data_IF_611764507195
#
_entry.id   IF_611764507195
#
_cell.length_a   1.000
_cell.length_b   1.000
_cell.length_c   1.000
_cell.angle_alpha   90.00
_cell.angle_beta   90.00
_cell.angle_gamma   90.00
#
_symmetry.space_group_name_H-M   'P 1'
#
loop_
_entity.id
_entity.type
_entity.pdbx_description
1 polymer ?
#
# COMPACT_ATOMS: atom_id res chain seq x y z
N UNK A 1 26.39 71.44 7.82
CA UNK A 1 27.51 70.30 7.11
C UNK A 1 26.89 68.81 7.61
N UNK A 2 26.42 68.01 6.37
CA UNK A 2 27.16 67.65 5.32
C UNK A 2 25.85 67.32 4.63
N UNK A 3 25.76 67.24 3.29
CA UNK A 3 25.93 67.51 1.82
C UNK A 3 25.58 66.15 1.38
N UNK A 4 24.34 65.62 0.67
CA UNK A 4 24.13 64.96 -0.53
C UNK A 4 24.76 64.20 -0.71
N UNK A 5 24.23 63.25 -1.30
CA UNK A 5 24.68 61.97 -2.51
C UNK A 5 23.66 60.97 -2.85
N UNK A 6 22.81 61.16 -3.76
CA UNK A 6 22.27 60.52 -4.75
C UNK A 6 23.23 59.80 -5.82
N UNK A 7 22.59 58.97 -6.60
CA UNK A 7 23.26 58.59 -7.78
C UNK A 7 23.99 56.86 -7.18
N UNK A 8 24.08 55.97 -7.88
CA UNK A 8 23.08 55.51 -9.00
C UNK A 8 22.70 53.81 -8.88
N UNK A 9 21.73 53.70 -10.53
CA UNK A 9 21.00 52.61 -10.64
C UNK A 9 22.14 51.29 -11.17
N UNK A 10 21.95 50.22 -10.88
CA UNK A 10 22.78 49.04 -11.38
C UNK A 10 22.19 47.86 -11.29
N UNK A 11 20.87 47.37 -11.86
CA UNK A 11 20.67 45.97 -12.75
C UNK A 11 20.02 45.38 -12.15
N UNK A 12 19.00 44.50 -12.47
CA UNK A 12 18.45 42.87 -12.33
C UNK A 12 19.14 42.08 -12.56
N UNK A 13 19.79 41.79 -11.20
CA UNK A 13 20.46 40.05 -10.88
C UNK A 13 19.04 39.25 -11.20
N UNK A 14 18.99 38.46 -12.32
CA UNK A 14 18.03 37.06 -12.33
C UNK A 14 18.03 36.83 -11.08
N UNK A 15 16.60 36.19 -10.57
CA UNK A 15 16.02 35.66 -9.42
C UNK A 15 16.27 33.96 -9.65
N UNK A 16 17.09 33.18 -8.70
CA UNK A 16 17.04 31.82 -8.87
C UNK A 16 15.94 30.95 -9.29
N UNK A 17 16.11 30.55 -10.58
CA UNK A 17 15.77 29.17 -11.00
C UNK A 17 16.46 28.17 -10.48
N UNK A 18 16.11 27.95 -9.38
CA UNK A 18 16.54 26.44 -8.61
C UNK A 18 15.24 26.31 -7.80
N UNK A 19 14.42 25.87 -8.10
CA UNK A 19 13.27 25.45 -7.61
C UNK A 19 13.95 23.50 -7.54
N UNK A 20 14.52 23.06 -7.08
CA UNK A 20 14.88 21.71 -6.70
C UNK A 20 13.71 21.55 -6.02
N UNK A 21 13.05 20.58 -6.25
CA UNK A 21 11.64 20.29 -5.97
C UNK A 21 12.16 18.95 -4.43
N UNK A 22 12.34 19.53 -3.75
CA UNK A 22 12.58 18.24 -2.50
C UNK A 22 11.95 16.92 -2.92
N UNK A 23 12.05 15.84 -3.24
CA UNK A 23 11.55 15.02 -3.20
C UNK A 23 12.19 14.48 -2.08
N UNK A 24 11.45 14.66 -0.91
CA UNK A 24 10.99 14.29 0.56
C UNK A 24 10.84 12.61 0.20
N UNK A 25 12.22 12.25 0.13
CA UNK A 25 12.39 10.62 0.29
C UNK A 25 12.36 10.09 1.50
N UNK A 26 11.51 9.71 2.22
CA UNK A 26 11.03 8.92 3.89
C UNK A 26 12.61 8.10 3.94
N UNK A 27 12.77 8.73 5.34
CA UNK A 27 14.32 7.80 5.82
C UNK A 27 14.03 6.85 5.54
N UNK A 28 14.84 5.28 5.29
CA UNK A 28 14.68 3.91 4.91
C UNK A 28 14.17 3.50 6.44
N UNK A 29 14.47 3.93 7.24
CA UNK A 29 13.90 3.19 9.11
C UNK A 29 12.41 3.53 9.13
N UNK A 30 11.71 4.53 8.93
CA UNK A 30 10.23 5.02 8.77
C UNK A 30 9.56 4.29 7.15
N UNK A 31 9.96 3.64 6.27
CA UNK A 31 9.82 3.14 5.21
C UNK A 31 9.58 1.56 5.93
N UNK A 32 10.57 1.07 6.54
CA UNK A 32 10.55 0.00 7.34
C UNK A 32 9.37 -0.19 8.06
N UNK A 33 9.57 0.92 9.02
CA UNK A 33 8.37 0.66 9.93
C UNK A 33 6.94 0.95 9.03
N UNK A 34 6.73 1.41 8.05
CA UNK A 34 5.14 1.67 7.14
C UNK A 34 4.89 0.21 6.81
N UNK A 35 5.92 -0.13 6.01
CA UNK A 35 5.86 -1.57 5.36
C UNK A 35 6.14 -2.88 6.32
N UNK A 36 6.25 -2.85 7.46
CA UNK A 36 6.05 -3.92 8.68
C UNK A 36 4.69 -3.65 8.87
N UNK A 37 4.34 -2.18 9.33
CA UNK A 37 2.46 -2.11 9.69
C UNK A 37 1.41 -2.66 8.81
N UNK A 38 2.25 -2.19 7.02
CA UNK A 38 1.45 -2.77 5.89
C UNK A 38 1.43 -4.35 6.16
N UNK A 39 2.30 -4.96 6.68
CA UNK A 39 2.40 -6.45 6.50
C UNK A 39 1.79 -6.96 7.58
N UNK A 40 1.65 -6.52 8.92
CA UNK A 40 0.96 -7.05 9.83
C UNK A 40 -0.87 -7.05 9.90
N UNK A 41 -1.25 -5.52 8.74
CA UNK A 41 -2.61 -5.99 8.47
C UNK A 41 -2.87 -7.00 7.41
N UNK A 42 -2.09 -7.53 6.23
CA UNK A 42 -1.93 -8.54 5.53
C UNK A 42 -1.94 -9.82 6.41
N UNK A 43 -1.49 -10.13 7.39
CA UNK A 43 -1.32 -11.22 8.11
C UNK A 43 -2.38 -11.37 9.05
N UNK A 44 -3.38 -10.06 9.30
CA UNK A 44 -4.41 -10.78 10.07
C UNK A 44 -5.53 -11.05 8.97
N UNK A 45 -5.47 -10.01 7.92
CA UNK A 45 -6.52 -10.36 6.94
C UNK A 45 -6.09 -12.52 6.54
N UNK A 46 -5.32 -12.62 6.67
CA UNK A 46 -4.84 -13.99 5.69
C UNK A 46 -5.39 -14.76 7.09
N UNK A 47 -5.54 -14.46 8.05
CA UNK A 47 -5.76 -15.47 9.19
C UNK A 47 -7.17 -15.26 9.65
N UNK A 48 -7.87 -14.73 8.68
CA UNK A 48 -9.51 -14.88 8.81
C UNK A 48 -9.97 -16.03 8.07
N UNK A 49 -11.29 -16.13 8.10
CA UNK A 49 -11.61 -17.64 7.90
C UNK A 49 -11.92 -18.05 6.18
N UNK A 50 -12.15 -17.13 5.69
CA UNK A 50 -11.98 -16.74 3.82
C UNK A 50 -11.32 -16.43 3.48
N UNK A 51 -10.44 -16.01 3.51
CA UNK A 51 -8.60 -15.84 2.94
C UNK A 51 -7.90 -16.64 3.16
N UNK A 52 -8.02 -17.23 4.32
CA UNK A 52 -6.66 -18.40 4.65
C UNK A 52 -7.36 -19.56 3.94
N UNK A 53 -8.86 -20.16 4.03
CA UNK A 53 -8.76 -21.03 3.35
C UNK A 53 -8.69 -21.10 1.64
N UNK A 54 -8.70 -19.58 1.29
CA UNK A 54 -8.49 -19.47 -0.20
C UNK A 54 -6.92 -19.66 -0.09
N UNK A 55 -5.80 -19.62 0.56
CA UNK A 55 -4.16 -19.99 0.37
C UNK A 55 -3.92 -20.96 0.33
N UNK A 56 -5.14 -22.05 1.42
CA UNK A 56 -4.61 -23.46 1.59
C UNK A 56 -5.06 -24.01 -0.32
N UNK A 57 -6.00 -24.02 -0.49
CA UNK A 57 -6.85 -23.92 -1.68
C UNK A 57 -5.84 -23.61 -2.95
N UNK A 58 -5.21 -22.46 -2.76
CA UNK A 58 -4.33 -22.32 -3.88
C UNK A 58 -2.95 -23.23 -3.56
N UNK A 59 -2.36 -23.26 -2.10
CA UNK A 59 -1.26 -24.19 -1.87
C UNK A 59 -1.79 -25.44 -2.20
N UNK A 60 -2.79 -26.28 -2.15
CA UNK A 60 -2.99 -27.44 -2.30
C UNK A 60 -2.87 -28.07 -3.89
N UNK A 61 -2.91 -27.01 -4.85
CA UNK A 61 -2.28 -27.19 -6.27
C UNK A 61 -1.50 -27.38 -6.71
N UNK A 62 -0.37 -27.56 -5.67
CA UNK A 62 1.48 -27.16 -5.68
C UNK A 62 1.93 -26.38 -6.74
N UNK A 63 1.45 -25.55 -7.26
CA UNK A 63 2.21 -25.07 -7.99
C UNK A 63 2.27 -23.64 -7.73
N UNK A 64 2.11 -23.34 -6.17
CA UNK A 64 2.83 -21.80 -5.24
C UNK A 64 3.33 -22.20 -4.32
N UNK A 65 4.38 -22.17 -3.91
CA UNK A 65 4.86 -22.15 -2.53
C UNK A 65 6.12 -21.33 -2.07
N UNK A 66 5.60 -20.11 -1.57
CA UNK A 66 5.14 -19.69 -0.79
C UNK A 66 3.69 -19.60 -1.45
N UNK A 67 2.05 -19.22 -1.36
CA UNK A 67 1.10 -18.57 -2.33
C UNK A 67 1.11 -17.51 -2.67
N UNK A 68 0.90 -16.73 -3.75
CA UNK A 68 1.24 -15.38 -4.00
C UNK A 68 0.01 -14.61 -3.38
N UNK A 69 0.04 -13.85 -3.18
CA UNK A 69 -1.02 -12.65 -2.62
C UNK A 69 -0.77 -11.12 -3.05
N UNK A 70 -1.53 -10.55 -4.05
CA UNK A 70 -1.40 -8.90 -4.55
C UNK A 70 -2.47 -8.46 -3.67
N UNK A 71 -2.38 -7.55 -3.60
CA UNK A 71 -2.63 -6.37 -2.25
C UNK A 71 -3.20 -5.00 -3.26
N UNK A 72 -4.46 -4.41 -2.98
CA UNK A 72 -4.78 -2.99 -3.68
C UNK A 72 -5.65 -2.55 -2.80
N UNK A 73 -5.63 -1.07 -2.47
CA UNK A 73 -6.33 0.01 -2.24
C UNK A 73 -7.52 0.34 -2.51
N UNK A 74 -8.77 -0.30 -3.10
CA UNK A 74 -9.99 -0.09 -3.44
C UNK A 74 -10.10 1.64 -3.18
N UNK A 75 -10.48 2.33 -4.19
CA UNK A 75 -10.67 4.21 -4.06
C UNK A 75 -12.19 4.33 -4.85
N UNK A 76 -13.03 3.38 -4.25
CA UNK A 76 -14.28 3.32 -5.47
C UNK A 76 -14.79 4.89 -5.77
N UNK A 77 -14.78 6.00 -4.68
CA UNK A 77 -14.95 7.10 -4.99
C UNK A 77 -13.93 8.17 -6.41
N UNK A 78 -12.85 7.58 -6.22
CA UNK A 78 -12.05 7.39 -7.77
C UNK A 78 -11.95 6.43 -8.88
N UNK A 79 -12.53 6.00 -9.00
CA UNK A 79 -12.86 4.05 -9.70
C UNK A 79 -11.26 3.76 -9.67
N UNK A 80 -10.83 3.67 -8.83
CA UNK A 80 -8.93 3.19 -9.21
C UNK A 80 -8.96 1.95 -8.15
N UNK A 81 -7.57 1.25 -8.66
CA UNK A 81 -7.31 0.55 -7.47
C UNK A 81 -5.88 0.87 -7.50
N UNK A 82 -4.83 1.27 -5.93
CA UNK A 82 -3.89 1.82 -5.73
C UNK A 82 -3.18 0.37 -5.24
N UNK A 83 -1.75 0.13 -5.53
CA UNK A 83 -1.03 -0.97 -5.29
C UNK A 83 -0.46 -0.65 -3.64
N UNK A 84 -1.04 -1.46 -2.66
CA UNK A 84 -0.80 -1.03 -1.53
C UNK A 84 0.64 -1.54 -0.46
N UNK A 85 1.53 -2.20 -1.74
CA UNK A 85 3.03 -2.18 -1.08
C UNK A 85 3.93 -1.30 -2.64
N UNK A 86 4.54 -0.22 -2.40
CA UNK A 86 4.95 0.61 -3.15
C UNK A 86 6.51 -0.04 -3.70
N UNK A 87 7.37 -0.90 -2.62
CA UNK A 87 8.21 -1.57 -3.50
C UNK A 87 8.44 -2.85 -3.86
N UNK A 88 9.19 -2.89 -4.94
CA UNK A 88 8.82 -3.96 -6.04
C UNK A 88 9.63 -5.00 -5.44
N UNK A 89 9.92 -5.50 -4.40
CA UNK A 89 10.06 -6.73 -4.08
C UNK A 89 9.66 -6.53 -2.24
N UNK A 90 8.27 -6.73 -2.05
CA UNK A 90 7.90 -6.40 -0.59
C UNK A 90 8.06 -7.36 0.43
N UNK A 91 8.71 -7.23 1.18
CA UNK A 91 9.29 -8.28 2.35
C UNK A 91 8.24 -9.05 3.17
N UNK A 92 6.84 -8.99 2.79
CA UNK A 92 5.55 -9.28 3.87
C UNK A 92 5.25 -10.87 2.96
N UNK A 93 5.33 -11.66 3.90
CA UNK A 93 5.46 -13.68 3.61
C UNK A 93 5.76 -14.74 4.78
N UNK A 94 5.29 -15.54 4.77
CA UNK A 94 5.38 -16.22 5.82
C UNK A 94 6.00 -17.96 4.80
N UNK A 95 6.00 -18.86 5.28
CA UNK A 95 5.85 -20.02 4.70
C UNK A 95 4.84 -20.37 3.89
N UNK A 96 3.33 -19.57 3.98
CA UNK A 96 2.16 -20.08 3.72
C UNK A 96 2.07 -19.23 2.81
N UNK A 97 2.58 -18.12 2.53
CA UNK A 97 2.08 -17.24 1.13
C UNK A 97 3.13 -15.96 1.28
N UNK A 98 3.36 -15.36 0.22
CA UNK A 98 4.15 -14.08 -0.14
C UNK A 98 3.24 -13.29 -0.63
N UNK A 99 3.53 -12.09 -0.26
CA UNK A 99 3.00 -10.61 -0.83
C UNK A 99 4.15 -10.45 -2.56
N UNK A 100 3.16 -10.09 -3.29
CA UNK A 100 4.18 -9.93 -4.93
C UNK A 100 3.55 -9.03 -5.38
N UNK A 101 4.56 -8.50 -6.55
CA UNK A 101 3.49 -7.27 -7.18
C UNK A 101 2.93 -7.56 -8.41
N UNK A 102 3.27 -8.52 -9.44
CA UNK A 102 2.68 -9.75 -10.31
C UNK A 102 2.78 -10.82 -10.28
N UNK A 103 1.53 -11.62 -10.35
CA UNK A 103 1.25 -13.43 -10.82
C UNK A 103 1.17 -13.25 -12.00
N UNK A 104 1.96 -14.16 -12.57
CA UNK A 104 1.57 -15.06 -13.62
C UNK A 104 0.95 -16.46 -13.17
N UNK A 105 0.47 -16.95 -12.69
CA UNK A 105 -0.19 -17.60 -11.55
C UNK A 105 -1.35 -17.08 -11.02
N UNK A 106 -2.46 -18.45 -10.83
CA UNK A 106 -3.34 -18.19 -9.59
C UNK A 106 -2.83 -17.35 -8.51
N UNK A 107 -3.76 -16.41 -8.03
CA UNK A 107 -2.88 -15.67 -6.33
C UNK A 107 -4.51 -15.04 -5.88
N UNK A 108 -4.29 -15.43 -4.60
CA UNK A 108 -4.88 -14.03 -3.45
C UNK A 108 -5.10 -12.87 -3.58
N UNK A 109 -6.19 -12.33 -4.78
CA UNK A 109 -6.06 -10.80 -4.60
C UNK A 109 -7.00 -10.03 -3.35
N UNK A 110 -5.94 -9.21 -2.18
CA UNK A 110 -6.64 -8.55 -1.37
C UNK A 110 -6.88 -7.32 -1.63
N UNK A 111 -8.23 -6.68 -1.82
CA UNK A 111 -8.95 -5.37 -1.36
C UNK A 111 -8.81 -4.93 -0.55
N UNK A 112 -8.27 -4.16 -0.25
CA UNK A 112 -8.80 -2.92 1.30
C UNK A 112 -9.44 -1.80 0.90
N UNK A 113 -10.70 -1.24 1.77
CA UNK A 113 -11.20 -0.20 1.59
C UNK A 113 -10.96 0.66 3.14
N UNK A 114 -10.47 1.79 2.80
CA UNK A 114 -10.35 2.16 4.13
C UNK A 114 -12.08 2.97 4.45
N UNK A 115 -12.21 2.31 6.06
CA UNK A 115 -13.44 2.90 6.67
C UNK A 115 -13.23 4.57 7.64
N UNK A 116 -14.40 4.62 7.47
CA UNK A 116 -14.49 6.39 8.48
C UNK A 116 -13.86 5.86 9.92
N UNK A 117 -14.03 4.76 10.65
CA UNK A 117 -14.05 4.60 11.56
C UNK A 117 -12.27 4.64 12.49
N UNK A 118 -11.31 4.62 11.10
CA UNK A 118 -9.98 4.01 11.07
C UNK A 118 -10.17 2.60 11.23
N UNK A 119 -9.92 2.10 9.81
CA UNK A 119 -9.64 0.69 9.82
C UNK A 119 -9.91 0.14 8.40
N UNK A 120 -9.90 -0.79 7.81
CA UNK A 120 -9.65 -1.39 6.32
C UNK A 120 -11.13 -2.56 6.49
N UNK A 121 -12.14 -2.34 5.71
CA UNK A 121 -12.99 -3.23 4.92
C UNK A 121 -12.04 -4.25 3.67
N UNK A 122 -12.08 -5.55 3.98
CA UNK A 122 -11.08 -6.58 3.13
C UNK A 122 -11.91 -7.23 2.46
N UNK A 123 -11.91 -7.35 1.30
CA UNK A 123 -12.14 -8.13 0.13
C UNK A 123 -11.11 -9.30 -0.57
N UNK A 124 -11.22 -10.80 -0.15
CA UNK A 124 -9.97 -11.52 -0.41
C UNK A 124 -10.41 -12.12 -1.93
N UNK A 125 -10.21 -12.24 -2.96
CA UNK A 125 -10.67 -13.26 -4.12
C UNK A 125 -9.56 -14.33 -4.54
N UNK A 126 -9.76 -15.39 -4.67
CA UNK A 126 -8.99 -16.30 -6.19
C UNK A 126 -9.10 -15.47 -7.62
N UNK A 127 -7.92 -15.18 -7.96
CA UNK A 127 -7.89 -14.04 -9.46
C UNK A 127 -6.71 -14.86 -10.17
N UNK A 128 -7.25 -14.68 -11.38
CA UNK A 128 -5.73 -15.16 -12.41
C UNK A 128 -5.19 -13.70 -12.54
N UNK A 129 -3.93 -13.81 -13.28
CA UNK A 129 -3.10 -12.74 -13.60
C UNK A 129 -3.33 -11.34 -14.03
N UNK A 130 -4.81 -11.62 -15.06
CA UNK A 130 -5.51 -10.38 -15.25
C UNK A 130 -6.52 -10.12 -15.07
N UNK A 131 -6.88 -10.63 -14.02
CA UNK A 131 -8.57 -10.43 -13.39
C UNK A 131 -8.53 -9.73 -12.41
N UNK A 132 -8.31 -8.00 -12.73
CA UNK A 132 -8.64 -6.98 -11.18
C UNK A 132 -10.14 -6.45 -11.48
N UNK A 133 -10.64 -6.53 -10.39
CA UNK A 133 -11.74 -5.87 -9.86
C UNK A 133 -11.97 -4.26 -8.73
N UNK A 134 -12.65 -3.49 -9.81
CA UNK A 134 -12.93 -2.14 -8.99
C UNK A 134 -14.31 -2.48 -7.68
N UNK A 135 -15.34 -3.24 -8.47
CA UNK A 135 -16.58 -3.99 -7.51
C UNK A 135 -16.06 -4.79 -6.60
N UNK A 136 -17.20 -4.88 -5.46
CA UNK A 136 -16.90 -5.80 -4.74
C UNK A 136 -18.13 -5.58 -2.60
N UNK A 137 -18.49 -6.75 -2.67
CA UNK A 137 -18.72 -6.49 -1.12
C UNK A 137 -17.79 -7.04 -0.05
N UNK A 138 -17.34 -6.31 1.01
CA UNK A 138 -16.39 -6.66 1.61
C UNK A 138 -16.45 -8.00 2.55
N UNK A 139 -15.97 -8.47 2.91
CA UNK A 139 -16.38 -9.92 3.56
C UNK A 139 -15.92 -9.53 4.86
N UNK A 140 -15.44 -8.93 5.29
CA UNK A 140 -14.92 -8.20 6.45
C UNK A 140 -14.70 -6.98 6.76
N UNK A 141 -14.34 -6.46 8.16
CA UNK A 141 -13.26 -5.68 8.95
C UNK A 141 -12.63 -5.45 9.62
N UNK A 142 -11.30 -4.57 9.76
CA UNK A 142 -10.41 -5.35 10.60
C UNK A 142 -9.68 -3.71 11.03
N UNK A 143 -9.71 -3.44 12.26
CA UNK A 143 -9.67 -2.04 13.07
C UNK A 143 -8.38 -2.16 14.06
N UNK A 144 -7.56 -1.23 14.09
CA UNK A 144 -6.29 -1.02 14.94
C UNK A 144 -6.62 -1.19 16.46
N UNK A 145 -6.47 -1.67 17.16
CA UNK A 145 -6.14 -2.43 18.34
C UNK A 145 -4.84 -2.24 19.00
N UNK A 146 -4.19 -1.35 19.23
CA UNK A 146 -2.91 -0.95 19.70
C UNK A 146 -2.13 -1.05 18.52
N UNK A 147 -1.04 -1.59 18.83
CA UNK A 147 0.16 -2.33 17.47
C UNK A 147 -0.61 -3.81 16.71
N UNK A 148 -1.65 -4.41 17.81
CA UNK A 148 -2.48 -5.11 16.18
C UNK A 148 -3.38 -4.65 15.51
N UNK A 149 -3.82 -5.51 14.88
CA UNK A 149 -5.10 -5.53 13.75
C UNK A 149 -6.11 -6.80 14.34
N UNK A 150 -7.05 -6.61 14.55
CA UNK A 150 -8.11 -7.27 15.28
C UNK A 150 -9.58 -7.09 13.99
N UNK A 151 -10.37 -7.91 14.00
CA UNK A 151 -11.10 -7.92 13.22
C UNK A 151 -12.61 -6.76 13.86
N UNK A 152 -12.80 -6.74 13.08
CA UNK A 152 -14.27 -5.55 13.64
C UNK A 152 -15.65 -6.54 13.62
N UNK A 153 -16.69 -5.85 14.58
CA UNK A 153 -17.53 -6.51 14.27
C UNK A 153 -19.16 -5.61 13.72
#
# INVERSE_FOLDING_TARGET
MDRFQRWAWGAMGVALLAGAGCAHQAPLAERREVEADKCSLIQSVLKEPTPSRMVEEIASLGRNEPTPVRVYVRRPEQAMLERFFEGDEPRCGDATFQVVQESVLDAVVVYLQEVQEGGYAYDARRSGPDELTLEGQPQGTLRRAGPAWVAGT
#
